data_IF_646348589886
#
_entry.id   IF_646348589886
#
_cell.length_a   1.000
_cell.length_b   1.000
_cell.length_c   1.000
_cell.angle_alpha   90.00
_cell.angle_beta   90.00
_cell.angle_gamma   90.00
#
_symmetry.space_group_name_H-M   'P 1'
#
loop_
_entity.id
_entity.type
_entity.pdbx_description
1 polymer ?
#
# COMPACT_ATOMS: atom_id res chain seq x y z
N UNK A 1 -0.32 12.33 5.99
CA UNK A 1 -1.09 11.27 5.29
C UNK A 1 -2.54 11.32 5.70
N UNK A 2 -3.61 12.15 5.65
CA UNK A 2 -4.96 11.56 6.18
C UNK A 2 -5.19 10.82 5.80
N UNK A 3 -5.78 9.65 7.19
CA UNK A 3 -6.38 8.20 7.11
C UNK A 3 -7.50 8.04 6.53
N UNK A 4 -8.95 9.12 6.10
CA UNK A 4 -9.35 9.25 5.58
C UNK A 4 -9.22 9.49 4.10
N UNK A 5 -8.42 9.35 3.40
CA UNK A 5 -8.08 9.62 2.16
C UNK A 5 -7.44 7.69 1.61
N UNK A 6 -7.50 7.20 2.58
CA UNK A 6 -7.32 5.79 1.93
C UNK A 6 -7.96 5.02 1.41
N UNK A 7 -8.28 4.26 0.94
CA UNK A 7 -9.15 3.01 0.58
C UNK A 7 -9.12 2.27 2.01
N UNK A 8 -10.22 1.63 1.84
CA UNK A 8 -10.15 0.34 2.97
C UNK A 8 -8.89 -0.50 2.67
N UNK A 9 -8.73 -0.79 1.45
CA UNK A 9 -7.46 -1.71 1.63
C UNK A 9 -6.25 -1.87 1.95
N UNK A 10 -6.00 0.11 1.35
CA UNK A 10 -4.78 0.75 1.88
C UNK A 10 -4.43 1.08 3.38
N UNK A 11 -5.58 1.48 4.00
CA UNK A 11 -5.70 1.33 5.33
C UNK A 11 -5.63 0.40 6.06
N UNK A 12 -6.04 -1.10 5.49
CA UNK A 12 -5.74 -2.27 6.38
C UNK A 12 -3.97 -2.38 6.28
N UNK A 13 -3.56 -2.00 4.94
CA UNK A 13 -2.03 -2.81 4.80
C UNK A 13 -1.59 -1.75 5.59
N UNK A 14 -1.53 -0.74 5.79
CA UNK A 14 -1.07 0.48 6.34
C UNK A 14 -1.23 -0.06 8.02
N UNK A 15 -2.07 -0.63 8.90
CA UNK A 15 -2.31 -0.79 9.93
C UNK A 15 -1.32 -2.16 10.12
N UNK A 16 -1.40 -2.99 9.63
CA UNK A 16 -0.54 -4.45 9.33
C UNK A 16 1.11 -4.31 9.17
N UNK A 17 1.48 -3.14 8.40
CA UNK A 17 2.87 -2.62 8.39
C UNK A 17 3.99 -2.33 9.95
N UNK A 18 4.71 -2.89 10.00
CA UNK A 18 5.42 -2.35 11.16
C UNK A 18 5.85 -0.56 11.13
N UNK A 19 5.82 -0.06 12.24
CA UNK A 19 6.03 1.31 12.32
C UNK A 19 7.08 1.88 11.82
N UNK A 20 7.97 1.41 11.67
CA UNK A 20 8.99 2.11 10.43
C UNK A 20 8.63 2.42 9.23
N UNK A 21 7.94 1.09 8.41
CA UNK A 21 7.36 1.10 6.97
C UNK A 21 5.90 2.18 7.42
N UNK A 22 5.57 2.12 8.05
CA UNK A 22 4.45 3.54 8.53
C UNK A 22 5.26 5.10 8.06
N UNK A 23 6.20 5.31 8.83
CA UNK A 23 7.08 5.85 8.51
C UNK A 23 7.22 6.48 7.25
N UNK A 24 7.89 5.90 6.80
CA UNK A 24 8.55 5.84 5.29
C UNK A 24 7.23 5.97 4.47
N UNK A 25 6.02 5.56 4.48
CA UNK A 25 4.69 5.39 3.17
C UNK A 25 4.52 7.09 4.33
N UNK A 26 4.53 7.26 5.28
CA UNK A 26 4.01 9.35 5.26
C UNK A 26 4.86 9.75 4.76
N UNK A 27 6.16 9.63 4.65
CA UNK A 27 6.84 10.59 3.78
C UNK A 27 7.08 10.50 2.36
N UNK A 28 5.96 9.42 1.90
CA UNK A 28 6.14 8.88 0.48
C UNK A 28 4.63 9.45 -0.28
N UNK A 29 4.05 10.39 1.03
CA UNK A 29 2.73 11.00 0.93
C UNK A 29 2.86 12.41 0.38
N UNK A 30 4.54 12.68 0.36
CA UNK A 30 4.92 14.01 -0.13
C UNK A 30 5.25 13.89 -1.88
N UNK A 31 4.82 12.77 -2.34
CA UNK A 31 5.36 12.94 -4.39
C UNK A 31 4.52 12.11 -4.54
N UNK A 32 3.43 10.95 -3.91
CA UNK A 32 2.53 9.91 -4.51
C UNK A 32 0.84 10.43 -3.18
N UNK A 33 0.12 9.70 -4.08
CA UNK A 33 -1.16 9.85 -3.52
C UNK A 33 -0.90 9.07 -2.24
N UNK A 34 -1.98 8.93 -1.15
CA UNK A 34 -2.03 8.11 -0.12
C UNK A 34 -1.78 6.79 -0.26
N UNK A 35 -2.83 6.67 -0.72
CA UNK A 35 -2.66 4.39 -1.55
C UNK A 35 -1.63 4.09 -2.05
N UNK A 36 -1.22 5.00 -2.71
CA UNK A 36 0.27 4.42 -3.43
C UNK A 36 1.38 4.37 -2.79
N UNK A 37 1.46 5.60 -2.10
CA UNK A 37 2.58 5.64 -1.00
C UNK A 37 2.53 4.45 -0.01
N UNK A 38 1.13 3.98 0.48
CA UNK A 38 0.84 2.85 1.26
C UNK A 38 1.81 1.50 0.10
N UNK A 39 1.04 1.29 -0.96
CA UNK A 39 0.95 0.35 -2.09
C UNK A 39 2.98 0.43 -1.57
N UNK A 40 3.34 0.78 -2.62
CA UNK A 40 4.71 1.13 -2.81
C UNK A 40 5.49 0.66 -1.60
N UNK A 41 5.40 1.21 -0.58
CA UNK A 41 5.98 0.64 0.52
C UNK A 41 5.73 -0.84 1.48
N UNK A 42 4.65 -1.32 0.90
CA UNK A 42 4.02 -2.49 0.87
C UNK A 42 4.57 -3.23 0.32
N UNK A 43 4.52 -3.29 -1.45
CA UNK A 43 5.23 -4.14 -2.19
C UNK A 43 6.93 -4.55 -2.26
N UNK A 44 7.67 -3.25 -1.75
CA UNK A 44 9.16 -3.15 -1.42
C UNK A 44 9.81 -4.24 -0.53
N UNK A 45 8.52 -4.53 0.69
CA UNK A 45 9.06 -5.29 1.93
C UNK A 45 8.39 -6.57 1.44
N UNK A 46 7.66 -6.80 0.55
CA UNK A 46 7.05 -8.03 0.08
C UNK A 46 8.17 -9.20 -0.42
N UNK A 47 7.81 -10.49 -0.26
CA UNK A 47 8.48 -11.23 -0.88
C UNK A 47 7.93 -11.67 -2.58
N UNK A 48 8.45 -11.93 -3.16
CA UNK A 48 8.26 -12.45 -4.56
C UNK A 48 7.25 -12.99 -4.38
N UNK A 49 6.39 -13.93 -3.99
CA UNK A 49 5.25 -14.80 -4.04
C UNK A 49 4.21 -13.93 -3.37
N UNK A 50 4.51 -13.04 -1.87
CA UNK A 50 3.07 -11.85 -1.99
C UNK A 50 3.12 -11.20 -3.01
N UNK A 51 4.08 -10.54 -3.18
CA UNK A 51 4.29 -9.21 -4.32
C UNK A 51 3.29 -9.67 -5.73
N UNK A 52 3.46 -10.96 -6.10
CA UNK A 52 2.70 -11.51 -7.24
C UNK A 52 1.01 -11.28 -6.87
N UNK A 53 1.17 -12.04 -5.23
CA UNK A 53 -0.34 -12.06 -5.30
C UNK A 53 -1.48 -10.82 -4.95
N UNK A 54 -0.53 -9.87 -4.13
CA UNK A 54 -1.02 -8.96 -4.08
C UNK A 54 -1.31 -7.98 -5.03
N UNK A 55 -0.07 -7.91 -6.28
CA UNK A 55 -0.57 -7.07 -7.77
C UNK A 55 -1.43 -8.05 -8.71
N UNK A 56 -1.88 -9.06 -8.54
CA UNK A 56 -3.01 -10.13 -9.03
C UNK A 56 -3.92 -9.35 -8.61
N UNK A 57 -4.02 -9.48 -7.03
CA UNK A 57 -5.90 -9.25 -6.51
C UNK A 57 -5.82 -7.54 -6.82
N UNK A 58 -4.74 -6.83 -6.67
CA UNK A 58 -4.60 -5.01 -6.78
C UNK A 58 -5.34 -4.86 -8.40
N UNK A 59 -4.85 -6.06 -9.46
CA UNK A 59 -5.51 -5.80 -10.81
C UNK A 59 -6.74 -6.04 -11.31
N UNK A 60 -7.05 -7.25 -10.51
CA UNK A 60 -8.54 -7.59 -10.38
C UNK A 60 -9.56 -6.98 -9.75
N UNK A 61 -9.01 -5.68 -8.85
CA UNK A 61 -9.55 -4.98 -7.78
C UNK A 61 -9.90 -3.47 -8.92
N UNK A 62 -8.89 -3.03 -9.23
CA UNK A 62 -8.69 -2.08 -10.32
C UNK A 62 -9.06 -1.93 -11.32
N UNK A 63 -9.26 -3.37 -12.66
CA UNK A 63 -9.50 -3.33 -13.66
C UNK A 63 -10.07 -4.84 -14.18
N UNK A 64 -11.04 -5.26 -13.03
CA UNK A 64 -11.73 -6.07 -13.09
C UNK A 64 -11.37 -7.93 -13.94
N UNK A 65 -10.29 -7.41 -14.29
CA UNK A 65 -9.49 -8.86 -15.05
C UNK A 65 -9.91 -10.03 -14.27
#
# INVERSE_FOLDING_TARGET
MNPENLSADALTIFNNLPAELQRQAIALCESHSEDEAVYLIALRNMNERERRKFLFRLSRNRWGL
#
